data_IF_402423046235
#
_entry.id   IF_402423046235
#
_cell.length_a   1.000
_cell.length_b   1.000
_cell.length_c   1.000
_cell.angle_alpha   90.00
_cell.angle_beta   90.00
_cell.angle_gamma   90.00
#
_symmetry.space_group_name_H-M   'P 1'
#
loop_
_entity.id
_entity.type
_entity.pdbx_description
1 polymer ?
#
# COMPACT_ATOMS: atom_id res chain seq x y z
N UNK A 1 -12.69 -46.41 35.30
CA UNK A 1 -12.93 -44.87 35.10
C UNK A 1 -11.38 -44.80 34.25
N UNK A 2 -11.58 -44.20 33.41
CA UNK A 2 -10.31 -43.69 32.68
C UNK A 2 -10.27 -42.14 32.14
N UNK A 3 -9.82 -41.32 33.19
CA UNK A 3 -9.92 -39.78 32.58
C UNK A 3 -9.27 -39.43 31.00
N UNK A 4 -9.92 -38.93 30.35
CA UNK A 4 -9.76 -38.54 28.62
C UNK A 4 -9.00 -37.02 29.12
N UNK A 5 -7.97 -36.82 28.99
CA UNK A 5 -7.52 -35.07 29.24
C UNK A 5 -7.63 -34.68 28.36
N UNK A 6 -8.77 -33.52 27.73
CA UNK A 6 -8.66 -32.83 26.81
C UNK A 6 -7.66 -32.09 26.65
N UNK A 7 -6.67 -32.27 26.17
CA UNK A 7 -5.90 -31.04 25.46
C UNK A 7 -6.71 -29.92 24.70
N UNK A 8 -6.85 -28.91 25.16
CA UNK A 8 -7.87 -28.03 24.10
C UNK A 8 -6.76 -27.46 23.02
N UNK A 9 -7.94 -28.10 21.76
CA UNK A 9 -7.03 -27.58 20.56
C UNK A 9 -6.68 -26.14 20.87
N UNK A 10 -5.75 -25.79 19.66
CA UNK A 10 -4.78 -24.43 19.57
C UNK A 10 -6.26 -23.48 19.16
N UNK A 11 -6.81 -22.69 19.91
CA UNK A 11 -7.53 -21.71 19.39
C UNK A 11 -6.81 -21.14 18.32
N UNK A 12 -7.44 -20.60 17.13
CA UNK A 12 -6.59 -19.98 15.42
C UNK A 12 -6.49 -19.05 15.97
N UNK A 13 -4.88 -18.77 16.04
CA UNK A 13 -5.02 -17.11 15.97
C UNK A 13 -5.05 -15.95 15.80
N UNK A 14 -5.59 -15.15 15.59
CA UNK A 14 -5.74 -13.67 15.29
C UNK A 14 -5.03 -13.95 13.30
N UNK A 15 -5.61 -13.97 12.57
CA UNK A 15 -4.47 -14.53 11.26
C UNK A 15 -3.96 -12.54 10.54
N UNK A 16 -3.13 -12.61 9.83
CA UNK A 16 -2.56 -11.48 9.84
C UNK A 16 -3.70 -10.60 9.28
N UNK A 17 -3.77 -9.41 10.03
CA UNK A 17 -4.55 -8.20 9.70
C UNK A 17 -4.78 -7.55 8.11
N UNK A 18 -3.83 -8.17 7.49
CA UNK A 18 -4.07 -7.38 5.97
C UNK A 18 -4.40 -8.29 5.13
N UNK A 19 -4.18 -9.79 5.48
CA UNK A 19 -4.56 -10.85 4.08
C UNK A 19 -5.31 -11.79 4.83
N UNK A 20 -5.76 -12.10 5.70
CA UNK A 20 -5.93 -12.96 6.62
C UNK A 20 -5.44 -14.18 6.85
N UNK A 21 -4.17 -14.53 5.97
CA UNK A 21 -3.15 -15.51 6.56
C UNK A 21 -3.36 -15.95 7.75
N UNK A 22 -3.45 -17.51 8.12
CA UNK A 22 -2.92 -17.85 9.53
C UNK A 22 -1.63 -17.75 9.64
N UNK A 23 -1.13 -17.14 10.56
CA UNK A 23 0.62 -16.62 11.07
C UNK A 23 0.72 -17.38 12.03
N UNK A 24 1.93 -18.15 12.18
CA UNK A 24 3.39 -18.10 13.24
C UNK A 24 3.65 -16.68 13.50
N UNK A 25 3.44 -16.27 14.34
CA UNK A 25 3.65 -14.65 14.62
C UNK A 25 5.22 -14.67 15.89
N UNK A 26 5.90 -15.96 15.69
CA UNK A 26 6.95 -16.41 16.43
C UNK A 26 6.32 -15.72 17.55
N UNK A 27 7.78 -16.40 18.65
CA UNK A 27 7.57 -16.01 20.37
C UNK A 27 7.10 -14.55 20.74
N UNK A 28 6.26 -14.56 21.39
CA UNK A 28 5.87 -13.25 21.73
C UNK A 28 6.14 -12.38 22.90
N UNK A 29 7.26 -11.20 22.50
CA UNK A 29 7.85 -10.13 23.03
C UNK A 29 6.70 -8.96 23.83
N UNK A 30 6.88 -9.16 25.26
CA UNK A 30 5.80 -8.40 25.50
C UNK A 30 6.64 -6.93 25.57
N UNK A 31 7.93 -6.42 25.61
CA UNK A 31 8.99 -5.38 24.94
C UNK A 31 8.30 -4.95 23.74
N UNK A 32 8.01 -5.70 22.76
CA UNK A 32 7.52 -5.31 20.90
C UNK A 32 6.14 -5.78 20.65
N UNK A 33 5.90 -5.15 20.28
CA UNK A 33 4.06 -5.25 20.19
C UNK A 33 4.33 -5.69 18.33
N UNK A 34 3.34 -6.80 18.33
CA UNK A 34 3.30 -7.60 17.43
C UNK A 34 2.91 -6.74 16.38
N UNK A 35 3.07 -6.40 14.94
CA UNK A 35 2.39 -5.84 14.01
C UNK A 35 0.72 -6.59 13.57
N UNK A 36 1.02 -7.32 14.16
CA UNK A 36 -0.55 -8.95 13.76
C UNK A 36 -0.39 -8.66 12.08
N UNK A 37 0.93 -8.36 11.36
CA UNK A 37 1.07 -8.84 9.94
C UNK A 37 2.02 -9.73 9.79
N UNK A 38 1.67 -10.68 8.82
CA UNK A 38 2.48 -11.75 8.22
C UNK A 38 3.87 -11.36 7.70
N UNK A 39 4.90 -12.25 7.96
CA UNK A 39 6.14 -11.52 7.22
C UNK A 39 6.14 -11.16 5.50
N UNK A 40 5.33 -12.02 4.90
CA UNK A 40 4.75 -11.15 3.14
C UNK A 40 4.27 -10.07 3.40
N UNK A 41 3.48 -9.92 4.15
CA UNK A 41 2.35 -8.45 4.72
C UNK A 41 3.27 -7.75 5.09
N UNK A 42 4.55 -7.89 6.00
CA UNK A 42 5.40 -6.60 6.45
C UNK A 42 6.69 -6.48 5.56
N UNK A 43 6.67 -7.72 4.66
CA UNK A 43 7.80 -7.46 3.29
C UNK A 43 7.29 -6.62 2.34
N UNK A 44 5.73 -6.93 1.93
CA UNK A 44 4.84 -6.15 1.01
C UNK A 44 4.81 -4.63 1.32
N UNK A 45 4.84 -4.74 2.62
CA UNK A 45 4.88 -2.90 3.26
C UNK A 45 6.56 -2.18 3.01
N UNK A 46 7.16 -3.20 2.95
CA UNK A 46 8.16 -2.26 2.37
C UNK A 46 7.93 -1.94 1.30
N UNK A 47 8.11 -0.59 0.35
CA UNK A 47 7.58 -0.05 -0.82
C UNK A 47 8.79 -0.58 -1.18
N UNK A 48 9.06 -2.00 -2.08
CA UNK A 48 9.64 -1.84 -3.31
C UNK A 48 9.77 -1.16 -4.24
N UNK A 49 10.87 -0.57 -5.29
CA UNK A 49 10.89 0.49 -5.64
C UNK A 49 9.93 0.09 -7.53
N UNK A 50 9.67 -0.97 -7.69
CA UNK A 50 8.52 -1.68 -8.52
C UNK A 50 7.12 -0.91 -7.52
N UNK A 51 6.82 -1.52 -6.55
CA UNK A 51 5.36 -0.86 -5.89
C UNK A 51 5.20 0.34 -5.50
N UNK A 52 6.48 1.41 -5.47
CA UNK A 52 6.55 2.76 -5.32
C UNK A 52 5.83 3.39 -6.91
N UNK A 53 6.43 2.43 -7.84
CA UNK A 53 6.14 3.01 -9.12
C UNK A 53 4.54 2.88 -9.65
N UNK A 54 4.33 1.81 -9.37
CA UNK A 54 2.94 0.94 -9.38
C UNK A 54 1.76 1.55 -8.77
N UNK A 55 2.29 2.48 -7.42
CA UNK A 55 1.33 3.10 -6.77
C UNK A 55 1.20 4.80 -7.01
N UNK A 56 2.31 5.10 -7.65
CA UNK A 56 2.24 6.50 -8.21
C UNK A 56 1.44 6.20 -9.78
N UNK A 57 1.98 5.18 -10.72
CA UNK A 57 0.86 5.01 -11.50
C UNK A 57 -0.83 5.17 -11.74
N UNK A 58 -0.91 4.16 -10.36
CA UNK A 58 -2.23 4.38 -10.03
C UNK A 58 -3.09 5.55 -9.70
N UNK A 59 -2.07 6.14 -8.40
CA UNK A 59 -2.98 7.74 -8.67
C UNK A 59 -2.91 8.59 -9.63
N UNK A 60 -2.07 8.88 -10.28
CA UNK A 60 -2.01 9.08 -11.89
C UNK A 60 -3.18 9.03 -12.74
N UNK A 61 -3.31 7.80 -12.83
CA UNK A 61 -4.40 7.28 -13.64
C UNK A 61 -6.19 7.55 -12.96
N UNK A 62 -6.31 7.36 -11.47
CA UNK A 62 -7.20 8.23 -10.72
C UNK A 62 -7.46 9.89 -11.12
N UNK A 63 -6.59 10.32 -10.70
CA UNK A 63 -6.19 11.66 -10.55
C UNK A 63 -7.38 12.50 -12.11
N UNK A 64 -6.43 11.76 -13.12
CA UNK A 64 -7.03 11.91 -15.06
C UNK A 64 -8.34 11.68 -14.85
N UNK A 65 -8.40 10.13 -14.21
CA UNK A 65 -10.05 10.15 -14.69
C UNK A 65 -11.11 10.57 -13.35
N UNK A 66 -10.37 11.20 -12.83
CA UNK A 66 -11.01 12.36 -12.08
C UNK A 66 -11.50 13.46 -12.69
N UNK A 67 -10.52 14.07 -13.26
CA UNK A 67 -10.16 15.11 -14.37
C UNK A 67 -11.34 14.89 -15.65
N UNK A 68 -11.09 14.08 -16.04
CA UNK A 68 -11.45 13.33 -17.34
C UNK A 68 -13.30 13.52 -16.69
N UNK A 69 -13.77 13.15 -15.90
CA UNK A 69 -15.60 13.45 -15.71
C UNK A 69 -15.53 14.47 -14.87
N UNK A 70 -14.97 15.34 -15.15
CA UNK A 70 -15.35 16.59 -14.53
C UNK A 70 -16.25 17.11 -16.18
N UNK A 71 -17.26 18.02 -15.28
CA UNK A 71 -18.69 18.46 -16.28
C UNK A 71 -18.61 19.65 -16.72
N UNK A 72 -17.39 20.15 -17.63
CA UNK A 72 -16.93 22.02 -17.71
C UNK A 72 -18.05 22.84 -18.19
N UNK A 73 -19.17 22.10 -18.17
CA UNK A 73 -20.19 23.30 -18.07
C UNK A 73 -20.75 24.15 -16.87
N UNK A 74 -20.56 22.80 -15.84
CA UNK A 74 -21.39 23.30 -14.25
C UNK A 74 -20.36 23.57 -13.13
N UNK A 75 -19.00 23.08 -13.79
CA UNK A 75 -17.86 22.82 -12.95
C UNK A 75 -17.56 24.33 -12.46
N UNK A 76 -17.09 24.29 -10.94
CA UNK A 76 -16.87 25.81 -10.24
C UNK A 76 -15.23 25.80 -10.72
N UNK A 77 -15.17 27.60 -10.71
CA UNK A 77 -13.68 27.30 -10.78
C UNK A 77 -12.79 27.24 -10.19
N UNK A 78 -12.71 27.16 -9.06
CA UNK A 78 -12.16 26.42 -7.80
C UNK A 78 -11.83 25.00 -8.32
N UNK A 79 -13.06 24.20 -8.67
CA UNK A 79 -12.80 22.53 -8.71
C UNK A 79 -12.27 22.53 -9.82
N UNK A 80 -12.00 23.14 -11.22
CA UNK A 80 -10.84 23.21 -12.34
C UNK A 80 -9.76 23.61 -11.84
N UNK A 81 -9.82 24.47 -11.05
CA UNK A 81 -8.26 24.70 -10.30
C UNK A 81 -7.97 23.05 -9.44
N UNK A 82 -8.32 23.17 -8.66
CA UNK A 82 -8.12 21.55 -8.24
C UNK A 82 -7.72 20.66 -9.13
N UNK A 83 -8.42 20.17 -10.32
CA UNK A 83 -7.95 19.23 -11.35
C UNK A 83 -7.15 19.15 -11.95
N UNK A 84 -6.91 20.20 -12.43
CA UNK A 84 -5.64 20.89 -13.36
C UNK A 84 -4.47 21.03 -12.46
N UNK A 85 -4.10 21.39 -11.44
CA UNK A 85 -3.52 21.46 -10.05
C UNK A 85 -2.72 19.82 -9.43
N UNK A 86 -3.96 19.00 -9.72
CA UNK A 86 -3.78 17.99 -9.54
C UNK A 86 -2.95 16.98 -10.62
N UNK A 87 -3.58 16.99 -11.76
CA UNK A 87 -3.28 16.55 -12.78
C UNK A 87 -1.84 16.76 -13.75
N UNK A 88 -1.43 18.18 -12.78
CA UNK A 88 -0.02 18.61 -13.25
C UNK A 88 0.27 17.93 -12.15
N UNK A 89 0.31 17.67 -10.60
CA UNK A 89 1.36 17.19 -9.84
C UNK A 89 1.29 15.78 -10.36
N UNK A 90 0.66 14.93 -10.94
CA UNK A 90 0.54 13.67 -10.79
C UNK A 90 1.17 13.26 -12.29
N UNK A 91 1.48 13.88 -13.32
CA UNK A 91 2.10 14.27 -14.26
C UNK A 91 3.74 14.14 -13.81
N UNK A 92 3.60 15.49 -12.95
CA UNK A 92 5.22 15.65 -12.42
C UNK A 92 6.09 14.71 -11.82
N UNK A 93 5.06 13.70 -11.41
CA UNK A 93 5.59 12.42 -10.35
C UNK A 93 6.21 11.41 -11.26
N UNK A 94 5.22 11.31 -12.13
CA UNK A 94 5.22 9.81 -13.15
C UNK A 94 6.24 10.47 -13.78
N UNK A 95 6.74 11.51 -14.48
CA UNK A 95 8.05 11.68 -15.05
C UNK A 95 9.02 11.86 -14.36
N UNK A 96 9.17 12.09 -13.37
CA UNK A 96 9.72 12.01 -12.40
C UNK A 96 10.89 11.04 -12.13
N UNK A 97 10.17 9.59 -12.08
CA UNK A 97 9.64 8.42 -11.98
C UNK A 97 10.21 7.92 -13.20
N UNK A 98 10.08 8.08 -14.59
CA UNK A 98 10.38 8.05 -15.64
C UNK A 98 11.94 8.61 -16.29
N UNK A 99 12.53 9.45 -15.71
CA UNK A 99 13.97 10.57 -15.86
C UNK A 99 15.01 9.31 -15.57
N UNK A 100 15.90 9.59 -16.27
CA UNK A 100 16.94 8.54 -16.51
C UNK A 100 17.41 9.24 -15.02
N UNK A 101 17.87 8.40 -14.05
CA UNK A 101 18.46 8.93 -12.98
C UNK A 101 20.22 9.09 -12.84
N UNK A 102 20.51 10.80 -13.42
CA UNK A 102 21.79 10.82 -13.94
C UNK A 102 23.06 10.70 -12.51
N UNK A 103 23.57 9.14 -12.39
CA UNK A 103 24.51 8.98 -11.48
C UNK A 103 24.89 7.98 -10.82
N UNK A 104 25.17 6.86 -11.45
CA UNK A 104 26.51 6.18 -10.78
C UNK A 104 27.03 4.76 -11.75
N UNK A 105 28.05 5.00 -12.90
CA UNK A 105 28.27 4.47 -13.75
C UNK A 105 29.08 4.79 -15.16
N UNK A 106 29.86 5.89 -14.99
CA UNK A 106 30.64 5.86 -16.15
C UNK A 106 32.20 6.77 -15.13
N UNK A 107 32.77 5.79 -14.56
CA UNK A 107 34.11 5.29 -14.98
C UNK A 107 34.55 3.72 -15.65
#
# INVERSE_FOLDING_TARGET
>A
MTAITLTPAPSPGPGCALCATPGDFGPHDPADPHSGLCPACVTAGKPTREGLESAVLIVAGQTLAGAESLELATAAPEELAYHLGAVKRSLRTVLQLLAPVKGKGAR
#
